data_IF_150007523097
#
_entry.id   IF_150007523097
#
_cell.length_a   1.000
_cell.length_b   1.000
_cell.length_c   1.000
_cell.angle_alpha   90.00
_cell.angle_beta   90.00
_cell.angle_gamma   90.00
#
_symmetry.space_group_name_H-M   'P 1'
#
loop_
_entity.id
_entity.type
_entity.pdbx_description
1 polymer ?
#
# COMPACT_ATOMS: atom_id res chain seq x y z
N UNK A 1 25.28 10.44 5.56
CA UNK A 1 24.40 11.59 4.89
C UNK A 1 24.38 11.97 3.86
N UNK A 2 25.82 12.55 3.30
CA UNK A 2 26.41 13.36 1.86
C UNK A 2 26.10 12.41 0.72
N UNK A 3 26.15 11.30 0.54
CA UNK A 3 26.01 10.46 -0.52
C UNK A 3 24.41 10.21 -0.68
N UNK A 4 23.76 9.95 0.31
CA UNK A 4 22.45 10.00 0.05
C UNK A 4 21.56 11.11 -0.53
N UNK A 5 21.75 12.15 0.19
CA UNK A 5 21.93 13.67 -0.10
C UNK A 5 22.46 14.08 -1.33
N UNK A 6 23.22 13.75 -1.77
CA UNK A 6 23.90 13.89 -3.40
C UNK A 6 22.75 13.44 -4.66
N UNK A 7 22.44 11.59 -3.73
CA UNK A 7 21.87 10.69 -5.02
C UNK A 7 20.11 11.27 -4.77
N UNK A 8 19.76 11.97 -3.94
CA UNK A 8 18.47 12.42 -3.96
C UNK A 8 18.03 13.62 -4.72
N UNK A 9 19.51 14.40 -4.34
CA UNK A 9 19.26 15.73 -5.32
C UNK A 9 18.94 15.56 -6.75
N UNK A 10 20.35 14.65 -6.99
CA UNK A 10 20.03 13.96 -8.90
C UNK A 10 19.03 13.26 -8.59
N UNK A 11 18.48 12.76 -8.58
CA UNK A 11 16.79 12.08 -8.90
C UNK A 11 15.75 12.90 -8.40
N UNK A 12 15.86 14.25 -8.05
CA UNK A 12 14.92 15.23 -8.22
C UNK A 12 15.17 16.15 -9.23
N UNK A 13 16.12 16.15 -9.41
CA UNK A 13 17.06 16.83 -10.54
C UNK A 13 16.06 16.27 -11.82
N UNK A 14 16.24 14.93 -11.89
CA UNK A 14 16.08 14.38 -13.27
C UNK A 14 14.32 13.80 -12.95
N UNK A 15 13.91 14.82 -12.25
CA UNK A 15 12.27 14.97 -11.89
C UNK A 15 11.70 13.15 -11.16
N UNK A 16 12.40 12.13 -10.43
CA UNK A 16 11.90 11.14 -9.78
C UNK A 16 11.18 11.85 -8.60
N UNK A 17 9.95 11.31 -8.63
CA UNK A 17 9.33 11.36 -6.88
C UNK A 17 9.41 9.91 -6.06
N UNK A 18 9.74 10.52 -4.98
CA UNK A 18 10.02 9.55 -3.87
C UNK A 18 8.75 9.45 -3.15
N UNK A 19 8.52 7.47 -2.99
CA UNK A 19 7.25 7.48 -2.68
C UNK A 19 7.50 6.79 -1.39
N UNK A 20 8.71 6.82 -0.74
CA UNK A 20 8.66 6.19 0.34
C UNK A 20 10.36 6.40 0.78
N UNK A 21 11.00 6.61 2.10
CA UNK A 21 12.54 6.29 2.86
C UNK A 21 12.13 6.32 3.79
N UNK A 22 13.21 4.90 4.14
CA UNK A 22 13.13 4.25 5.44
C UNK A 22 14.73 5.18 5.90
N UNK A 23 15.15 5.52 6.90
CA UNK A 23 16.26 5.85 7.80
C UNK A 23 16.45 4.49 8.58
N UNK A 24 17.34 3.77 8.25
CA UNK A 24 17.59 2.59 8.95
C UNK A 24 18.92 3.21 9.90
N UNK A 25 18.26 2.22 11.42
CA UNK A 25 19.45 2.93 12.16
C UNK A 25 21.09 2.07 11.76
N UNK A 26 22.30 2.77 12.33
CA UNK A 26 23.11 1.42 12.17
C UNK A 26 23.19 0.46 13.04
N UNK A 27 23.72 -0.75 12.45
CA UNK A 27 24.60 -1.53 13.36
C UNK A 27 25.19 -1.23 14.48
N UNK A 28 25.07 -1.78 15.67
CA UNK A 28 26.19 -1.76 16.96
C UNK A 28 27.13 -0.97 16.24
N UNK A 29 27.80 -0.07 16.65
CA UNK A 29 29.44 0.78 16.45
C UNK A 29 29.52 1.33 14.95
N UNK A 30 28.46 1.54 14.17
CA UNK A 30 28.84 2.53 12.96
C UNK A 30 28.00 4.03 13.59
N UNK A 31 28.41 4.61 13.25
CA UNK A 31 27.65 6.21 13.11
C UNK A 31 27.15 6.24 11.75
N UNK A 32 27.42 5.61 10.87
CA UNK A 32 26.35 6.25 9.77
C UNK A 32 24.67 5.51 9.37
N UNK A 33 24.36 6.60 9.67
CA UNK A 33 23.05 6.52 9.07
C UNK A 33 22.83 5.85 7.57
N UNK A 34 22.01 5.12 7.07
CA UNK A 34 21.77 5.00 6.08
C UNK A 34 20.58 4.96 5.34
N UNK A 35 20.11 4.84 4.02
CA UNK A 35 19.29 4.76 3.80
C UNK A 35 18.27 4.62 2.57
N UNK A 36 17.03 3.79 2.65
CA UNK A 36 16.39 2.91 1.75
C UNK A 36 15.48 3.92 0.92
N UNK A 37 15.08 4.25 -0.54
CA UNK A 37 14.30 5.07 -1.12
C UNK A 37 13.43 4.65 -1.97
N UNK A 38 12.35 4.43 -2.13
CA UNK A 38 11.54 4.04 -3.36
C UNK A 38 11.10 5.38 -4.03
N UNK A 39 11.98 5.19 -5.63
CA UNK A 39 11.25 6.19 -6.58
C UNK A 39 10.09 5.61 -7.63
N UNK A 40 9.38 6.63 -7.88
CA UNK A 40 8.56 6.52 -9.52
C UNK A 40 9.07 7.79 -10.07
N UNK A 41 9.05 7.12 -11.57
CA UNK A 41 8.92 8.31 -12.50
C UNK A 41 7.51 8.40 -12.87
N UNK A 42 8.13 10.36 -12.94
CA UNK A 42 7.09 11.24 -12.59
C UNK A 42 6.99 12.27 -11.75
N UNK A 43 5.84 13.61 -12.17
CA UNK A 43 6.38 15.41 -12.42
C UNK A 43 6.23 14.96 -10.43
N UNK A 44 7.61 16.13 -9.64
CA UNK A 44 7.80 16.16 -8.40
C UNK A 44 6.67 17.18 -8.17
N UNK A 45 6.33 17.85 -8.67
CA UNK A 45 4.53 18.98 -8.92
C UNK A 45 4.01 18.68 -7.77
N UNK A 46 3.50 19.53 -6.55
CA UNK A 46 2.75 19.01 -5.59
C UNK A 46 3.10 17.94 -4.65
N UNK A 47 4.40 17.87 -4.58
CA UNK A 47 5.08 16.93 -3.31
C UNK A 47 6.30 17.92 -2.82
N UNK A 48 6.20 17.53 -1.59
CA UNK A 48 7.35 18.22 -0.40
C UNK A 48 7.69 17.34 0.23
N UNK A 49 9.25 17.13 0.14
CA UNK A 49 10.23 15.86 0.67
C UNK A 49 10.95 16.54 1.70
N UNK A 50 11.75 15.73 2.60
CA UNK A 50 12.71 16.78 4.04
C UNK A 50 12.89 15.38 4.36
N UNK A 51 14.64 15.11 4.85
CA UNK A 51 14.89 14.23 5.48
C UNK A 51 16.14 14.88 6.42
N UNK A 52 16.83 14.04 7.47
CA UNK A 52 17.61 14.75 8.76
C UNK A 52 16.44 15.42 9.07
N UNK A 53 15.98 15.57 9.21
CA UNK A 53 15.26 16.31 10.46
C UNK A 53 15.32 16.06 12.25
N UNK A 54 15.70 17.29 12.53
CA UNK A 54 14.97 17.00 14.11
C UNK A 54 13.65 16.78 14.19
N UNK A 55 13.19 16.52 15.67
CA UNK A 55 12.07 16.81 15.93
C UNK A 55 11.24 17.81 16.01
N UNK A 56 12.64 19.28 15.95
CA UNK A 56 11.52 20.10 16.10
C UNK A 56 12.05 20.88 14.33
N UNK A 57 12.80 20.57 13.54
CA UNK A 57 12.96 20.68 12.19
C UNK A 57 11.27 20.13 11.84
N UNK A 58 11.36 18.73 11.65
CA UNK A 58 9.84 18.13 11.36
C UNK A 58 8.55 18.70 11.68
N UNK A 59 8.73 19.36 12.86
CA UNK A 59 7.39 19.92 13.11
C UNK A 59 7.13 21.16 12.64
N UNK A 60 8.31 22.41 12.40
CA UNK A 60 8.06 23.02 11.72
C UNK A 60 7.86 22.97 10.11
N UNK A 61 8.74 22.03 9.77
CA UNK A 61 8.08 21.49 8.40
C UNK A 61 6.52 21.21 8.24
N UNK A 62 6.21 20.61 9.26
CA UNK A 62 4.90 20.43 8.97
C UNK A 62 3.59 21.68 8.95
N UNK A 63 4.25 21.98 10.10
CA UNK A 63 3.30 23.65 10.31
C UNK A 63 3.91 24.58 9.10
N UNK A 64 4.68 24.79 8.33
CA UNK A 64 4.99 25.53 6.83
C UNK A 64 3.10 24.87 6.03
N UNK A 65 4.14 23.48 5.53
CA UNK A 65 3.33 22.67 4.71
C UNK A 65 1.85 22.69 4.58
N UNK A 66 1.36 22.84 6.40
CA UNK A 66 -0.05 22.86 6.34
C UNK A 66 -0.61 23.91 6.04
N UNK A 67 -0.25 24.89 5.83
CA UNK A 67 -0.05 26.17 5.61
C UNK A 67 -0.47 26.44 4.26
N UNK A 68 0.34 25.85 3.63
CA UNK A 68 0.33 26.12 2.28
C UNK A 68 -0.35 25.02 1.20
N UNK A 69 -1.45 24.42 2.75
CA UNK A 69 -2.30 23.17 1.56
C UNK A 69 -1.85 22.04 1.55
N UNK A 70 -1.01 21.78 1.61
CA UNK A 70 -0.29 20.42 1.80
C UNK A 70 -0.48 19.50 2.92
N UNK A 71 -0.21 18.36 2.87
CA UNK A 71 -0.81 16.94 3.62
C UNK A 71 -0.04 16.03 3.72
N UNK A 72 0.56 15.38 4.96
CA UNK A 72 1.73 14.43 4.88
C UNK A 72 0.94 13.33 4.65
N UNK A 73 1.67 12.36 3.45
CA UNK A 73 1.82 11.11 3.15
C UNK A 73 2.98 9.93 3.73
N UNK A 74 3.44 10.65 4.12
CA UNK A 74 5.05 9.41 4.71
C UNK A 74 5.26 10.01 5.77
N UNK A 75 5.75 9.64 6.48
CA UNK A 75 6.82 9.92 7.54
C UNK A 75 7.94 8.67 8.46
N UNK A 76 8.56 8.97 8.43
CA UNK A 76 9.77 7.60 8.92
C UNK A 76 10.43 8.33 10.38
N UNK A 77 10.72 7.84 11.11
CA UNK A 77 11.66 8.42 12.17
C UNK A 77 12.82 7.48 11.92
N UNK A 78 13.95 7.98 12.74
CA UNK A 78 15.39 6.68 12.83
C UNK A 78 16.70 7.38 14.20
N UNK A 79 17.08 6.91 14.68
CA UNK A 79 18.35 7.54 15.18
C UNK A 79 19.28 7.68 14.29
N UNK A 80 20.18 8.39 15.13
CA UNK A 80 21.21 9.37 14.55
C UNK A 80 21.84 9.66 15.66
N UNK A 81 22.91 8.76 16.26
CA UNK A 81 23.39 8.99 17.78
C UNK A 81 22.74 9.22 18.42
N UNK A 82 22.04 8.80 18.91
CA UNK A 82 21.00 7.91 19.72
C UNK A 82 19.73 9.30 19.82
N UNK A 83 19.78 10.46 18.92
CA UNK A 83 18.74 10.85 18.79
C UNK A 83 17.48 11.06 17.56
N UNK A 84 16.50 11.06 18.20
CA UNK A 84 15.53 10.97 16.90
C UNK A 84 15.83 11.64 15.61
N UNK A 85 15.66 11.23 14.54
CA UNK A 85 15.46 12.11 13.14
C UNK A 85 14.44 11.96 12.54
N UNK A 86 13.89 12.21 11.70
CA UNK A 86 13.00 12.25 10.53
C UNK A 86 12.90 12.68 8.91
N UNK A 87 12.42 11.52 8.63
CA UNK A 87 12.42 11.99 6.99
C UNK A 87 10.74 12.00 6.43
N UNK A 88 10.48 12.31 5.63
CA UNK A 88 8.88 12.77 5.71
C UNK A 88 8.50 13.59 4.04
N UNK A 89 7.17 13.04 3.67
CA UNK A 89 6.87 13.42 2.34
C UNK A 89 5.61 14.10 2.57
N UNK A 90 5.05 15.07 1.92
CA UNK A 90 3.77 15.93 2.06
C UNK A 90 3.07 16.02 0.13
N UNK A 91 2.02 15.89 0.30
CA UNK A 91 1.32 16.12 -1.29
C UNK A 91 0.40 17.30 -1.07
N UNK A 92 -0.06 17.75 -2.03
CA UNK A 92 -1.48 18.89 -2.24
C UNK A 92 -2.12 18.03 -3.22
N UNK A 93 -1.97 16.67 -3.31
CA UNK A 93 -3.04 16.21 -3.80
C UNK A 93 -4.31 15.62 -3.60
N UNK A 94 -4.15 16.08 -2.49
CA UNK A 94 -5.14 14.90 -1.50
C UNK A 94 -5.42 16.39 -0.28
N UNK A 95 -7.17 15.98 -0.37
CA UNK A 95 -8.18 16.98 0.44
C UNK A 95 -8.82 16.05 1.83
N UNK A 96 -7.96 15.03 1.62
CA UNK A 96 -8.44 14.02 2.97
C UNK A 96 -7.32 14.53 4.04
N UNK A 97 -8.80 14.96 5.35
CA UNK A 97 -8.25 15.35 6.78
C UNK A 97 -7.26 14.56 7.09
N UNK A 98 -5.73 14.58 7.81
CA UNK A 98 -5.01 13.96 8.18
C UNK A 98 -4.40 14.41 9.78
N UNK A 99 -4.30 13.45 10.58
CA UNK A 99 -3.71 13.72 11.73
C UNK A 99 -2.34 12.82 11.83
N UNK A 100 -1.34 13.61 12.24
CA UNK A 100 0.08 13.15 12.48
C UNK A 100 0.75 13.22 13.62
N UNK A 101 1.66 12.34 14.40
CA UNK A 101 1.98 12.19 15.44
C UNK A 101 3.60 12.28 15.50
N UNK A 102 4.88 12.32 15.65
CA UNK A 102 5.59 12.41 15.83
C UNK A 102 6.38 12.23 16.85
N UNK A 103 7.83 11.96 17.30
CA UNK A 103 8.32 12.04 18.95
C UNK A 103 7.18 11.65 20.07
N UNK A 104 7.03 10.56 19.08
CA UNK A 104 5.39 9.50 20.25
C UNK A 104 6.11 8.90 21.10
N UNK A 105 6.25 8.21 22.57
CA UNK A 105 6.71 7.25 23.05
C UNK A 105 5.47 6.26 23.09
N UNK A 106 6.48 5.07 22.56
CA UNK A 106 5.52 4.00 22.72
C UNK A 106 4.46 3.79 23.44
N UNK A 107 4.57 4.06 24.81
CA UNK A 107 4.16 3.95 25.58
C UNK A 107 2.36 4.66 25.38
N UNK A 108 2.54 6.12 24.71
CA UNK A 108 1.64 6.75 24.57
C UNK A 108 0.72 6.58 23.00
N UNK A 109 1.38 5.46 22.58
CA UNK A 109 0.69 5.19 21.24
C UNK A 109 -0.55 5.11 21.60
N UNK A 110 -0.90 3.97 22.13
CA UNK A 110 -2.47 3.23 22.05
C UNK A 110 -3.63 4.54 22.69
N UNK A 111 -3.24 5.41 23.60
CA UNK A 111 -4.00 6.23 23.94
C UNK A 111 -4.07 7.16 22.85
N UNK A 112 -2.77 7.72 22.31
CA UNK A 112 -3.51 8.63 21.20
C UNK A 112 -3.92 7.99 19.83
N UNK A 113 -3.82 6.80 19.66
CA UNK A 113 -4.48 5.48 18.70
C UNK A 113 -6.53 5.93 18.98
N UNK A 114 -6.85 5.56 20.20
CA UNK A 114 -8.00 5.26 20.67
C UNK A 114 -8.60 7.01 20.44
N UNK A 115 -7.48 7.69 20.88
CA UNK A 115 -8.05 9.24 21.10
C UNK A 115 -8.64 9.85 19.64
N UNK A 116 -7.72 9.56 18.65
CA UNK A 116 -8.03 9.71 17.55
C UNK A 116 -8.95 8.95 16.80
N UNK A 117 -9.42 7.54 17.11
CA UNK A 117 -10.40 6.77 16.71
C UNK A 117 -11.59 7.19 17.34
N UNK A 118 -11.52 7.77 17.87
CA UNK A 118 -12.85 8.94 18.75
C UNK A 118 -13.47 9.95 18.67
N UNK A 119 -11.94 10.66 17.41
CA UNK A 119 -12.57 11.59 16.50
C UNK A 119 -12.36 11.64 15.28
N UNK A 120 -12.93 9.83 14.49
CA UNK A 120 -13.41 9.49 13.15
C UNK A 120 -11.90 9.30 12.75
N UNK A 121 -10.79 9.51 12.72
CA UNK A 121 -9.67 9.61 12.22
C UNK A 121 -9.30 8.05 12.61
N UNK A 122 -8.67 7.35 11.57
CA UNK A 122 -7.96 5.77 11.04
C UNK A 122 -6.65 5.49 11.00
N UNK A 123 -5.92 4.86 11.10
CA UNK A 123 -4.78 4.51 11.08
C UNK A 123 -3.96 4.22 9.67
N UNK A 124 -3.37 4.87 8.97
CA UNK A 124 -3.10 4.50 7.98
C UNK A 124 -1.43 4.28 7.57
N UNK A 125 -0.50 4.94 8.57
CA UNK A 125 1.10 4.99 8.40
C UNK A 125 1.54 4.42 9.84
N UNK A 126 2.12 3.85 10.33
CA UNK A 126 3.09 3.55 11.52
C UNK A 126 4.48 3.05 10.93
N UNK A 127 5.21 4.22 11.95
CA UNK A 127 6.86 3.94 11.35
C UNK A 127 7.14 3.63 13.48
N UNK A 128 7.48 2.64 13.61
CA UNK A 128 8.52 2.73 15.51
C UNK A 128 10.29 2.80 15.14
N UNK A 129 10.72 3.43 15.41
CA UNK A 129 11.99 3.21 16.08
C UNK A 129 12.63 3.53 16.98
N UNK A 130 13.84 3.12 17.61
CA UNK A 130 14.59 3.29 19.07
C UNK A 130 15.34 4.20 19.35
N UNK A 131 15.35 4.97 20.10
CA UNK A 131 16.31 6.29 20.12
C UNK A 131 16.73 6.17 21.54
N UNK A 132 17.83 6.41 21.99
CA UNK A 132 18.72 6.57 23.18
C UNK A 132 17.79 5.48 24.31
N UNK A 133 17.66 4.46 23.99
CA UNK A 133 17.14 3.04 24.65
C UNK A 133 15.41 3.34 24.72
N UNK A 134 14.74 4.25 24.32
CA UNK A 134 13.43 4.26 23.99
C UNK A 134 12.83 4.52 22.96
N UNK A 135 11.25 3.38 22.47
CA UNK A 135 10.86 2.89 21.44
C UNK A 135 9.55 4.53 21.28
N UNK A 136 10.25 5.14 20.32
CA UNK A 136 9.39 6.22 19.48
C UNK A 136 8.39 5.69 18.30
N UNK A 137 6.98 6.44 18.34
CA UNK A 137 6.57 6.17 16.92
C UNK A 137 6.11 7.64 15.82
N UNK A 138 6.12 7.32 14.55
CA UNK A 138 5.89 8.36 13.87
C UNK A 138 4.69 7.67 13.09
N UNK A 139 3.65 8.21 13.27
CA UNK A 139 2.33 7.90 12.35
C UNK A 139 1.55 8.48 11.94
N UNK A 140 0.34 8.16 11.10
CA UNK A 140 -0.32 9.60 10.04
C UNK A 140 -1.96 8.61 10.10
N UNK A 141 -2.80 8.85 10.93
CA UNK A 141 -4.02 8.94 10.64
C UNK A 141 -5.19 9.49 9.60
N UNK A 142 -6.09 9.38 8.80
CA UNK A 142 -6.95 9.66 7.82
C UNK A 142 -8.13 10.04 8.49
N UNK A 143 -9.27 10.89 8.14
CA UNK A 143 -10.45 10.79 8.42
C UNK A 143 -11.29 11.05 7.20
N UNK A 144 -11.12 9.47 6.45
CA UNK A 144 -12.15 9.27 5.22
C UNK A 144 -12.92 7.93 5.44
N UNK A 145 -14.27 8.65 4.64
CA UNK A 145 -15.60 7.47 4.63
C UNK A 145 -15.28 6.41 3.90
N UNK A 146 -15.50 4.95 4.49
CA UNK A 146 -15.04 4.05 3.79
C UNK A 146 -13.69 3.29 4.25
N UNK A 147 -12.83 4.18 4.52
CA UNK A 147 -11.70 3.86 5.26
C UNK A 147 -11.99 3.13 6.86
N UNK A 148 -11.29 1.85 6.56
CA UNK A 148 -12.00 0.82 7.71
C UNK A 148 -10.46 0.08 7.89
N UNK A 149 -9.64 0.35 8.18
CA UNK A 149 -8.36 0.01 8.44
C UNK A 149 -8.09 -1.09 9.82
N UNK A 150 -7.49 -2.09 9.79
CA UNK A 150 -6.81 -2.76 11.34
C UNK A 150 -6.02 -2.33 11.64
N UNK A 151 -5.10 -1.56 12.72
CA UNK A 151 -3.95 -1.75 12.99
C UNK A 151 -3.73 -2.50 14.56
N UNK A 152 -2.65 -3.21 14.37
CA UNK A 152 -1.71 -4.00 15.26
C UNK A 152 -0.50 -3.50 15.31
N UNK A 153 0.33 -3.57 16.86
CA UNK A 153 1.94 -3.22 17.51
C UNK A 153 1.66 -4.26 18.36
N UNK A 154 3.49 -4.26 18.87
CA UNK A 154 3.85 -5.01 19.58
C UNK A 154 3.55 -7.04 19.14
N UNK A 155 3.81 -7.21 17.86
CA UNK A 155 3.75 -8.03 17.40
C UNK A 155 5.10 -9.24 17.58
N UNK A 156 4.91 -10.02 18.29
CA UNK A 156 6.20 -11.45 18.04
C UNK A 156 6.20 -11.99 16.29
N UNK A 157 7.36 -12.17 15.73
CA UNK A 157 7.25 -12.57 14.50
C UNK A 157 6.61 -13.45 14.29
N UNK A 158 6.46 -14.22 14.70
CA UNK A 158 5.75 -15.74 14.67
C UNK A 158 4.35 -15.34 14.64
N UNK A 159 3.41 -14.67 15.59
CA UNK A 159 2.41 -14.33 15.69
C UNK A 159 2.02 -12.90 14.32
N UNK A 160 2.79 -12.07 13.87
CA UNK A 160 2.88 -10.92 13.07
C UNK A 160 3.01 -12.33 11.64
N UNK A 161 3.01 -13.27 11.39
CA UNK A 161 3.34 -14.16 10.31
C UNK A 161 1.54 -14.68 9.89
N UNK A 162 1.20 -15.46 10.79
CA UNK A 162 -0.28 -15.73 11.27
C UNK A 162 -1.18 -14.72 11.37
N UNK A 163 -0.75 -13.61 11.45
CA UNK A 163 -1.71 -12.83 11.58
C UNK A 163 -2.22 -11.94 10.20
N UNK A 164 -1.09 -12.14 9.31
CA UNK A 164 -1.19 -11.76 7.72
C UNK A 164 -1.93 -12.52 7.02
N UNK A 165 -1.36 -14.25 7.48
CA UNK A 165 -2.55 -14.81 6.92
C UNK A 165 -3.62 -14.79 7.09
N UNK A 166 -3.89 -14.99 8.28
CA UNK A 166 -5.58 -14.41 8.96
C UNK A 166 -5.92 -13.19 7.99
N UNK A 167 -5.56 -12.20 8.12
CA UNK A 167 -5.87 -11.05 7.14
C UNK A 167 -6.46 -10.73 5.89
N UNK A 168 -5.20 -11.56 5.34
CA UNK A 168 -5.51 -11.64 3.57
C UNK A 168 -6.32 -12.89 3.38
N UNK A 169 -6.12 -14.04 4.02
CA UNK A 169 -8.00 -14.97 3.92
C UNK A 169 -9.28 -13.97 4.51
N UNK A 170 -9.28 -13.19 5.16
CA UNK A 170 -10.04 -12.57 5.06
C UNK A 170 -10.15 -11.11 4.18
N UNK A 171 -10.00 -11.32 2.99
CA UNK A 171 -9.83 -10.04 1.84
C UNK A 171 -9.30 -8.56 2.53
N UNK A 172 -8.11 -8.57 3.43
CA UNK A 172 -7.27 -7.38 3.85
C UNK A 172 -6.32 -7.50 3.28
N UNK A 173 -5.65 -6.35 2.29
CA UNK A 173 -3.92 -6.28 2.44
C UNK A 173 -3.37 -5.32 3.35
N UNK A 174 -1.88 -5.78 3.76
CA UNK A 174 -1.11 -5.34 4.13
C UNK A 174 -1.00 -3.94 3.83
N UNK A 175 -0.39 -2.63 4.20
CA UNK A 175 -0.32 -1.59 3.89
C UNK A 175 0.76 -0.87 4.61
N UNK A 176 1.02 -1.16 5.42
CA UNK A 176 2.53 -0.46 6.32
C UNK A 176 2.84 -1.44 6.99
N UNK A 177 3.78 -1.53 7.12
CA UNK A 177 4.82 -2.68 8.19
C UNK A 177 6.02 -1.75 9.03
N UNK A 178 5.92 -1.38 10.05
CA UNK A 178 7.31 -1.56 11.02
C UNK A 178 7.96 -2.68 11.52
N UNK A 179 9.25 -3.17 11.32
CA UNK A 179 9.75 -3.70 12.31
C UNK A 179 10.62 -2.95 13.43
N UNK A 180 10.36 -3.28 14.59
CA UNK A 180 11.24 -2.34 15.62
C UNK A 180 11.78 -3.20 16.62
N UNK A 181 12.84 -2.59 17.56
CA UNK A 181 13.13 -3.55 18.60
C UNK A 181 12.25 -2.88 20.06
N UNK A 182 12.35 -3.19 20.97
CA UNK A 182 11.94 -2.96 22.80
C UNK A 182 11.93 -3.79 23.31
N UNK A 183 12.04 -3.64 24.73
CA UNK A 183 12.83 -4.65 25.90
C UNK A 183 13.51 -6.03 25.22
N UNK A 184 14.39 -5.50 24.34
CA UNK A 184 15.45 -6.85 23.61
C UNK A 184 14.74 -7.64 22.56
N UNK A 185 13.60 -7.55 22.45
CA UNK A 185 12.60 -8.12 21.43
C UNK A 185 12.58 -7.64 20.34
N UNK A 186 12.87 -8.37 18.91
CA UNK A 186 11.74 -8.07 17.68
C UNK A 186 10.39 -8.08 17.81
N UNK A 187 9.86 -6.97 17.15
CA UNK A 187 7.95 -6.85 17.27
C UNK A 187 8.14 -6.09 15.97
N UNK A 188 6.77 -6.33 15.76
CA UNK A 188 5.86 -5.45 14.57
C UNK A 188 4.86 -5.10 14.63
N UNK A 189 4.52 -3.90 14.01
CA UNK A 189 3.42 -3.10 13.58
C UNK A 189 2.78 -3.13 12.41
N UNK A 190 1.74 -2.73 12.41
CA UNK A 190 1.11 -3.46 10.70
C UNK A 190 0.09 -2.27 10.77
N UNK A 191 -0.55 -2.66 9.30
CA UNK A 191 -1.55 -1.46 9.24
C UNK A 191 -2.26 -2.27 7.97
N UNK A 192 -3.30 -3.09 7.77
CA UNK A 192 -4.02 -3.75 6.62
C UNK A 192 -5.28 -3.08 6.74
N UNK A 193 -5.64 -3.06 5.50
CA UNK A 193 -6.76 -2.42 4.95
C UNK A 193 -7.88 -3.39 3.76
N UNK A 194 -9.19 -3.58 4.26
CA UNK A 194 -9.83 -4.03 3.31
C UNK A 194 -9.49 -3.67 2.12
N UNK A 195 -9.79 -4.98 1.02
CA UNK A 195 -9.50 -4.35 -0.23
C UNK A 195 -10.79 -3.77 -1.08
N UNK A 196 -11.03 -2.69 -0.96
CA UNK A 196 -12.28 -2.03 -1.55
C UNK A 196 -12.17 -2.07 -3.31
N UNK A 197 -12.80 -2.96 -3.38
CA UNK A 197 -12.82 -3.50 -4.71
C UNK A 197 -13.69 -3.36 -5.74
N UNK A 198 -13.94 -2.88 -6.80
CA UNK A 198 -14.58 -2.40 -7.73
C UNK A 198 -15.55 -3.41 -8.55
N UNK A 199 -16.46 -3.58 -8.71
CA UNK A 199 -17.09 -4.69 -10.31
C UNK A 199 -17.28 -3.65 -11.14
N UNK A 200 -16.89 -4.27 -12.23
CA UNK A 200 -16.49 -3.85 -13.62
C UNK A 200 -16.93 -4.91 -14.65
N UNK A 201 -18.00 -4.47 -15.85
CA UNK A 201 -18.09 -5.31 -16.62
C UNK A 201 -18.19 -4.86 -18.16
N UNK A 202 -17.38 -5.25 -18.75
CA UNK A 202 -16.53 -4.91 -20.49
C UNK A 202 -17.39 -6.30 -21.47
N UNK A 203 -17.31 -5.48 -22.65
CA UNK A 203 -17.85 -6.15 -23.97
C UNK A 203 -19.41 -6.21 -24.15
N UNK A 204 -19.72 -6.95 -25.33
CA UNK A 204 -21.05 -6.46 -25.53
C UNK A 204 -22.07 -7.57 -24.44
N UNK A 205 -22.84 -6.67 -24.20
CA UNK A 205 -24.27 -7.12 -23.51
C UNK A 205 -25.37 -7.80 -24.18
N UNK A 206 -25.99 -8.57 -23.95
CA UNK A 206 -26.95 -8.88 -24.30
C UNK A 206 -27.88 -9.35 -23.06
N UNK A 207 -29.18 -8.80 -22.74
CA UNK A 207 -29.81 -8.80 -21.74
C UNK A 207 -30.69 -10.14 -21.65
N UNK A 208 -30.55 -10.96 -22.58
CA UNK A 208 -31.25 -12.38 -22.71
C UNK A 208 -30.43 -13.30 -21.87
N UNK A 209 -29.05 -12.88 -22.03
CA UNK A 209 -27.98 -14.17 -21.39
C UNK A 209 -27.57 -13.14 -19.77
N UNK A 210 -27.98 -12.35 -19.32
CA UNK A 210 -28.00 -11.67 -18.20
C UNK A 210 -27.27 -12.73 -17.07
N UNK A 211 -28.28 -13.65 -16.98
CA UNK A 211 -27.70 -15.09 -15.97
C UNK A 211 -26.63 -14.98 -15.86
N UNK A 212 -25.46 -15.40 -17.24
CA UNK A 212 -24.01 -15.51 -16.96
C UNK A 212 -23.31 -14.42 -16.43
N UNK A 213 -23.60 -13.09 -16.60
CA UNK A 213 -23.20 -11.84 -15.61
C UNK A 213 -23.53 -12.37 -14.53
N UNK A 214 -24.24 -12.06 -13.70
CA UNK A 214 -25.09 -12.83 -12.52
C UNK A 214 -24.22 -13.79 -11.93
N UNK A 215 -24.24 -15.08 -12.59
CA UNK A 215 -23.41 -16.38 -12.00
C UNK A 215 -21.57 -16.47 -12.22
N UNK A 216 -21.20 -15.46 -12.99
CA UNK A 216 -19.56 -14.94 -12.81
C UNK A 216 -19.23 -14.25 -11.77
N UNK A 217 -20.35 -12.79 -11.86
CA UNK A 217 -20.40 -11.68 -10.41
C UNK A 217 -20.63 -12.68 -9.05
N UNK A 218 -21.35 -13.55 -9.09
CA UNK A 218 -21.56 -14.59 -7.91
C UNK A 218 -20.18 -15.55 -7.51
N UNK A 219 -19.66 -16.05 -8.61
CA UNK A 219 -18.46 -17.01 -8.20
C UNK A 219 -17.18 -16.30 -8.17
N UNK A 220 -16.91 -15.04 -8.87
CA UNK A 220 -15.62 -14.36 -8.46
C UNK A 220 -15.80 -13.85 -7.31
N UNK A 221 -16.78 -13.45 -6.65
CA UNK A 221 -16.76 -12.62 -5.61
C UNK A 221 -16.68 -13.68 -3.90
N UNK A 222 -17.57 -14.39 -4.49
CA UNK A 222 -17.47 -15.86 -3.24
C UNK A 222 -16.06 -16.37 -3.54
N UNK A 223 -15.13 -16.62 -4.43
CA UNK A 223 -13.50 -16.85 -4.58
C UNK A 223 -12.87 -15.71 -4.87
N UNK A 224 -13.15 -14.13 -4.59
CA UNK A 224 -11.86 -13.53 -4.72
C UNK A 224 -11.30 -13.60 -5.68
N UNK A 225 -11.76 -13.93 -6.99
CA UNK A 225 -11.46 -13.76 -8.20
C UNK A 225 -11.35 -12.60 -8.78
N UNK A 226 -9.98 -11.75 -9.27
CA UNK A 226 -10.04 -10.35 -9.63
C UNK A 226 -10.02 -10.23 -11.03
N UNK A 227 -10.37 -11.29 -11.73
CA UNK A 227 -10.77 -11.10 -13.26
C UNK A 227 -10.91 -12.30 -13.78
N UNK A 228 -12.00 -12.06 -15.10
CA UNK A 228 -12.62 -13.07 -15.77
C UNK A 228 -12.68 -13.02 -16.72
N UNK A 229 -12.31 -13.15 -18.22
CA UNK A 229 -13.36 -13.75 -19.35
C UNK A 229 -13.80 -14.77 -19.87
N UNK A 230 -15.29 -14.68 -20.45
CA UNK A 230 -15.97 -15.28 -20.53
C UNK A 230 -16.95 -15.48 -21.96
N UNK A 231 -16.28 -16.14 -22.85
CA UNK A 231 -16.93 -16.21 -24.19
C UNK A 231 -18.02 -17.34 -24.46
N UNK A 232 -18.93 -17.05 -25.08
CA UNK A 232 -20.04 -17.92 -25.31
C UNK A 232 -20.77 -18.60 -27.02
N UNK A 233 -20.36 -19.50 -27.30
CA UNK A 233 -20.85 -19.61 -28.37
C UNK A 233 -21.70 -20.85 -28.64
N UNK A 234 -23.00 -20.49 -29.43
CA UNK A 234 -23.55 -21.45 -30.34
C UNK A 234 -24.12 -21.60 -31.89
N UNK A 235 -23.68 -22.76 -32.49
CA UNK A 235 -24.32 -23.02 -33.38
C UNK A 235 -23.08 -22.16 -34.40
N UNK A 236 -21.67 -22.29 -33.95
CA UNK A 236 -20.32 -21.41 -34.80
C UNK A 236 -20.78 -20.25 -35.03
N UNK A 237 -21.48 -19.43 -33.86
CA UNK A 237 -21.63 -18.27 -33.76
C UNK A 237 -21.19 -17.50 -32.59
N UNK A 238 -20.56 -16.25 -32.15
CA UNK A 238 -20.32 -15.73 -30.63
C UNK A 238 -21.38 -14.85 -30.52
N UNK A 239 -22.44 -15.81 -29.37
CA UNK A 239 -23.39 -14.95 -28.16
C UNK A 239 -23.42 -13.88 -27.54
N UNK A 240 -22.21 -14.69 -26.35
CA UNK A 240 -21.33 -13.48 -25.53
C UNK A 240 -19.93 -13.58 -25.69
N UNK A 241 -19.43 -12.15 -25.31
CA UNK A 241 -18.19 -11.93 -24.90
C UNK A 241 -18.11 -10.79 -24.13
N UNK A 242 -17.31 -11.16 -22.95
CA UNK A 242 -17.34 -10.44 -21.65
C UNK A 242 -15.68 -10.69 -21.08
N UNK A 243 -15.13 -9.38 -20.20
CA UNK A 243 -14.64 -8.94 -19.23
C UNK A 243 -15.42 -8.62 -18.30
N UNK A 244 -15.03 -8.94 -17.46
CA UNK A 244 -15.17 -9.12 -15.55
C UNK A 244 -14.04 -8.58 -14.54
N UNK A 245 -13.53 -7.42 -13.93
CA UNK A 245 -13.08 -7.23 -12.86
C UNK A 245 -13.62 -6.83 -11.23
N UNK A 246 -13.17 -7.68 -10.44
CA UNK A 246 -13.61 -7.47 -9.27
C UNK A 246 -12.05 -6.76 -7.84
N UNK A 247 -11.32 -6.02 -8.93
CA UNK A 247 -10.24 -5.23 -8.08
C UNK A 247 -10.35 -4.02 -7.24
N UNK A 248 -8.79 -3.55 -6.98
CA UNK A 248 -8.88 -2.51 -5.82
C UNK A 248 -8.54 -0.96 -6.88
N UNK A 249 -8.03 -1.11 -7.47
CA UNK A 249 -7.42 -0.15 -8.67
C UNK A 249 -7.58 -0.32 -9.78
N UNK A 250 -8.84 0.14 -10.36
CA UNK A 250 -9.02 -0.05 -11.76
C UNK A 250 -7.89 -0.22 -12.86
N UNK A 251 -6.36 -0.15 -13.00
CA UNK A 251 -5.55 0.30 -13.63
C UNK A 251 -5.41 -0.29 -15.46
N UNK A 252 -5.48 -1.58 -14.98
CA UNK A 252 -5.82 -2.45 -16.18
C UNK A 252 -7.46 -3.52 -16.05
N UNK A 253 -8.43 -2.53 -16.47
CA UNK A 253 -9.34 -4.20 -16.85
C UNK A 253 -9.57 -5.21 -17.32
N UNK A 254 -10.23 -5.98 -16.97
CA UNK A 254 -10.11 -7.50 -18.15
C UNK A 254 -11.38 -6.65 -19.06
N UNK A 255 -10.93 -7.03 -20.49
CA UNK A 255 -11.93 -6.41 -21.84
C UNK A 255 -11.56 -8.55 -22.09
N UNK A 256 -12.81 -8.64 -22.91
CA UNK A 256 -13.03 -9.51 -23.46
C UNK A 256 -11.78 -10.55 -24.38
N UNK A 257 -11.19 -9.46 -25.15
CA UNK A 257 -10.04 -9.46 -25.82
C UNK A 257 -8.10 -9.84 -24.70
N UNK A 258 -8.34 -9.41 -23.07
CA UNK A 258 -7.31 -9.68 -22.85
C UNK A 258 -7.00 -10.95 -22.30
N UNK A 259 -5.66 -11.19 -22.47
CA UNK A 259 -4.71 -12.67 -22.45
C UNK A 259 -4.30 -13.15 -21.32
N UNK A 260 -5.28 -14.22 -21.25
CA UNK A 260 -4.32 -15.19 -19.86
C UNK A 260 -3.87 -16.11 -19.86
N UNK A 261 -2.78 -16.48 -19.57
CA UNK A 261 -1.90 -17.79 -19.32
C UNK A 261 -3.06 -19.16 -19.41
N UNK A 262 -2.63 -19.50 -20.47
CA UNK A 262 -3.48 -20.87 -20.48
C UNK A 262 -3.56 -22.18 -19.89
N UNK A 263 -1.97 -22.17 -19.81
CA UNK A 263 -1.75 -23.76 -19.02
C UNK A 263 -1.90 -25.01 -19.81
N UNK A 264 -2.18 -25.15 -19.31
CA UNK A 264 -3.23 -27.16 -19.63
C UNK A 264 -4.19 -27.30 -20.89
N UNK A 265 -4.72 -25.61 -20.65
CA UNK A 265 -5.74 -25.89 -21.21
C UNK A 265 -5.54 -25.80 -23.01
N UNK A 266 -4.62 -25.74 -23.18
CA UNK A 266 -3.45 -25.29 -24.47
C UNK A 266 -3.12 -26.82 -25.31
N UNK A 267 -3.73 -27.78 -24.47
CA UNK A 267 -3.83 -29.06 -24.97
C UNK A 267 -4.74 -29.68 -25.61
N UNK A 268 -6.06 -29.05 -25.89
CA UNK A 268 -7.00 -29.14 -26.51
C UNK A 268 -7.09 -28.89 -28.23
N UNK A 269 -6.29 -27.20 -27.73
CA UNK A 269 -5.71 -26.22 -28.89
C UNK A 269 -4.81 -27.40 -29.90
N UNK A 270 -3.64 -27.88 -29.09
CA UNK A 270 -2.94 -28.79 -30.04
C UNK A 270 -3.79 -30.21 -30.55
N UNK A 271 -4.53 -30.61 -29.72
CA UNK A 271 -5.35 -32.21 -29.90
C UNK A 271 -6.74 -31.76 -31.68
N UNK A 272 -6.92 -30.54 -31.56
CA UNK A 272 -7.83 -29.75 -32.75
C UNK A 272 -6.52 -29.44 -33.65
N UNK A 273 -5.08 -29.06 -33.82
CA UNK A 273 -4.40 -29.41 -34.63
C UNK A 273 -3.87 -30.07 -35.58
N UNK A 274 -3.97 -31.35 -34.18
CA UNK A 274 -3.59 -32.79 -34.61
C UNK A 274 -4.53 -33.00 -35.74
N UNK A 275 -5.92 -33.40 -35.21
CA UNK A 275 -6.86 -33.61 -36.18
C UNK A 275 -6.85 -32.68 -37.68
N UNK A 276 -6.95 -31.67 -37.48
CA UNK A 276 -7.03 -30.48 -38.95
C UNK A 276 -6.36 -31.12 -40.18
N UNK A 277 -4.76 -31.81 -39.56
CA UNK A 277 -4.04 -32.30 -40.40
C UNK A 277 -3.91 -33.88 -41.03
N UNK A 278 -5.12 -34.46 -40.05
CA UNK A 278 -5.10 -36.05 -40.55
C UNK A 278 -6.86 -35.78 -41.66
N UNK A 279 -7.70 -34.95 -41.57
CA UNK A 279 -8.47 -34.82 -42.66
C UNK A 279 -8.03 -34.07 -43.91
#
# INVERSE_FOLDING_TARGET
SSGYQTAYDDRRFRGYLIKGVMGLSSPAGSTATTFAAVWNDGSFRGYQTHHDMTASGYQAKFDEYSAEGYKIIYVTGYAENDSSRYAAIWSNHTDTPRAARHNLPSSDYQSTYDDLKKQGYRIAHVNFHEAADQTYVAAIWLKQTGYNPLGSHNRDPGKFETTCQTFAGNDYRLTCISGYREDGADKYAAVWVPHSRTWLVQGRADTSLAAFDSAVETFMKDHTIPGCSLAVSRNGELVLARGYSWITDIESPVEPTSLFRLASTSKSLTGAAIESLME
#
